data_IF_200280652381
#
_entry.id   IF_200280652381
#
_cell.length_a   1.000
_cell.length_b   1.000
_cell.length_c   1.000
_cell.angle_alpha   90.00
_cell.angle_beta   90.00
_cell.angle_gamma   90.00
#
_symmetry.space_group_name_H-M   'P 1'
#
loop_
_entity.id
_entity.type
_entity.pdbx_description
1 polymer ?
#
# COMPACT_ATOMS: atom_id res chain seq x y z
N UNK A 1 -13.69 -7.93 -11.21
CA UNK A 1 -14.78 -7.59 -9.86
C UNK A 1 -15.86 -6.61 -10.75
N UNK A 2 -16.92 -6.90 -10.13
CA UNK A 2 -18.58 -6.44 -10.33
C UNK A 2 -17.76 -4.46 -9.66
N UNK A 3 -17.41 -4.19 -9.04
CA UNK A 3 -16.99 -2.84 -8.68
C UNK A 3 -15.76 -2.22 -9.65
N UNK A 4 -15.31 -2.75 -10.12
CA UNK A 4 -14.30 -1.92 -11.21
C UNK A 4 -14.88 -2.00 -12.44
N UNK A 5 -16.06 -2.35 -12.75
CA UNK A 5 -16.68 -2.17 -13.73
C UNK A 5 -17.88 -0.66 -13.53
N UNK A 6 -18.06 -0.66 -11.98
CA UNK A 6 -18.86 0.44 -12.10
C UNK A 6 -17.98 1.94 -12.28
N UNK A 7 -16.72 1.36 -11.00
CA UNK A 7 -15.34 2.57 -11.44
C UNK A 7 -15.56 3.62 -12.67
N UNK A 8 -15.29 1.99 -13.38
CA UNK A 8 -14.62 2.79 -14.34
C UNK A 8 -15.43 3.46 -15.44
N UNK A 9 -16.85 2.93 -15.20
CA UNK A 9 -18.50 3.77 -15.67
C UNK A 9 -18.39 5.04 -15.35
N UNK A 10 -17.75 4.96 -13.75
CA UNK A 10 -18.10 6.96 -13.25
C UNK A 10 -16.87 7.33 -13.43
N UNK A 11 -15.47 6.98 -14.07
CA UNK A 11 -14.45 7.91 -13.99
C UNK A 11 -13.78 7.74 -12.92
N UNK A 12 -13.97 6.99 -11.80
CA UNK A 12 -13.61 6.87 -9.98
C UNK A 12 -12.60 6.04 -10.18
N UNK A 13 -11.02 6.04 -9.90
CA UNK A 13 -10.46 5.68 -9.35
C UNK A 13 -10.37 4.54 -8.75
N UNK A 14 -9.92 3.37 -9.15
CA UNK A 14 -10.53 2.47 -8.04
C UNK A 14 -9.09 1.16 -7.57
N UNK A 15 -8.59 1.28 -6.18
CA UNK A 15 -7.68 0.47 -6.23
C UNK A 15 -8.20 -1.08 -5.30
N UNK A 16 -8.11 -2.19 -5.84
CA UNK A 16 -8.76 -3.45 -5.77
C UNK A 16 -8.10 -3.84 -4.42
N UNK A 17 -8.68 -4.54 -3.11
CA UNK A 17 -7.47 -5.69 -2.41
C UNK A 17 -7.40 -6.76 -3.28
N UNK A 18 -6.22 -7.61 -3.32
CA UNK A 18 -5.71 -8.53 -3.93
C UNK A 18 -5.10 -9.41 -2.74
N UNK A 19 -5.04 -10.25 -3.19
CA UNK A 19 -4.08 -11.45 -2.14
C UNK A 19 -3.35 -12.31 -3.14
N UNK A 20 -3.52 -12.38 -4.24
CA UNK A 20 -2.54 -13.73 -5.36
C UNK A 20 -2.24 -12.78 -6.71
N UNK A 21 -2.15 -13.78 -7.04
CA UNK A 21 -1.06 -13.52 -8.67
C UNK A 21 -2.53 -13.14 -9.59
N UNK A 22 -3.32 -14.28 -9.61
CA UNK A 22 -4.54 -14.51 -10.33
C UNK A 22 -5.53 -13.15 -10.34
N UNK A 23 -5.73 -12.38 -8.89
CA UNK A 23 -6.40 -11.68 -8.14
C UNK A 23 -5.89 -10.53 -8.82
N UNK A 24 -4.85 -10.42 -8.57
CA UNK A 24 -3.90 -9.19 -9.32
C UNK A 24 -4.02 -8.95 -10.82
N UNK A 25 -3.60 -9.59 -11.28
CA UNK A 25 -4.11 -10.34 -13.03
C UNK A 25 -5.49 -9.65 -13.44
N UNK A 26 -6.89 -10.14 -12.66
CA UNK A 26 -7.81 -10.16 -12.89
C UNK A 26 -8.25 -7.86 -12.55
N UNK A 27 -7.52 -7.64 -11.51
CA UNK A 27 -7.42 -6.36 -11.54
C UNK A 27 -6.91 -5.68 -12.41
N UNK A 28 -6.15 -5.61 -13.26
CA UNK A 28 -5.44 -5.28 -14.10
C UNK A 28 -5.62 -5.20 -15.57
N UNK A 29 -6.63 -6.81 -15.82
CA UNK A 29 -7.30 -6.68 -16.94
C UNK A 29 -9.09 -5.94 -16.90
N UNK A 30 -9.27 -5.34 -15.61
CA UNK A 30 -10.13 -4.88 -15.32
C UNK A 30 -10.11 -3.18 -15.64
N UNK A 31 -8.76 -2.84 -15.71
CA UNK A 31 -8.63 -1.84 -16.20
C UNK A 31 -7.77 -1.08 -14.85
N UNK A 32 -7.74 -2.04 -13.60
CA UNK A 32 -7.02 -0.93 -12.49
C UNK A 32 -5.67 -1.28 -12.34
N UNK A 33 -4.99 0.07 -12.24
CA UNK A 33 -3.68 0.96 -12.22
C UNK A 33 -2.77 0.42 -11.11
N UNK A 34 -3.73 0.25 -9.86
CA UNK A 34 -2.80 0.08 -8.73
C UNK A 34 -3.83 -0.72 -7.82
N UNK A 35 -3.00 -2.12 -7.64
CA UNK A 35 -3.67 -3.02 -6.38
C UNK A 35 -3.00 -3.57 -5.38
N UNK A 36 -4.24 -3.16 -4.52
CA UNK A 36 -4.01 -3.07 -2.87
C UNK A 36 -3.41 -4.48 -2.75
N UNK A 37 -2.24 -4.37 -2.34
CA UNK A 37 -1.74 -5.85 -1.45
C UNK A 37 -2.81 -5.84 0.04
N UNK A 38 -3.23 -6.88 0.60
CA UNK A 38 -4.06 -6.84 1.58
C UNK A 38 -5.00 -7.99 2.24
N UNK A 39 -4.50 -8.73 3.85
CA UNK A 39 -3.42 -8.04 4.73
C UNK A 39 -2.11 -7.84 4.45
N UNK A 40 -1.36 -7.30 4.76
CA UNK A 40 -0.49 -7.00 4.33
C UNK A 40 0.79 -7.66 4.95
N UNK A 41 0.72 -7.44 6.30
CA UNK A 41 1.06 -8.61 7.30
C UNK A 41 1.23 -10.43 7.40
N UNK A 42 0.13 -10.44 6.91
CA UNK A 42 -0.38 -12.08 6.66
C UNK A 42 0.38 -12.50 4.89
N UNK A 43 0.46 -11.50 4.39
CA UNK A 43 1.10 -11.81 2.99
C UNK A 43 2.34 -11.82 2.84
N UNK A 44 3.42 -10.67 3.23
CA UNK A 44 4.62 -10.81 3.64
C UNK A 44 5.18 -9.93 2.19
N UNK A 45 6.27 -9.32 2.76
CA UNK A 45 7.19 -8.85 1.69
C UNK A 45 7.44 -9.99 0.23
N UNK A 46 7.77 -11.03 0.95
CA UNK A 46 7.83 -12.15 -0.13
C UNK A 46 6.64 -12.21 -1.65
N UNK A 47 5.52 -12.06 -1.20
CA UNK A 47 4.41 -11.89 -1.80
C UNK A 47 4.56 -10.75 -3.23
N UNK A 48 5.11 -9.96 -2.40
CA UNK A 48 5.47 -8.70 -3.67
C UNK A 48 6.28 -9.08 -4.49
N UNK A 49 7.45 -9.63 -3.51
CA UNK A 49 8.52 -10.29 -4.71
C UNK A 49 8.39 -10.99 -6.06
N UNK A 50 7.46 -12.04 -5.33
CA UNK A 50 6.68 -13.05 -6.34
C UNK A 50 5.58 -12.84 -6.95
N UNK A 51 5.05 -11.54 -6.58
CA UNK A 51 4.13 -11.06 -7.85
C UNK A 51 4.57 -10.31 -9.03
N UNK A 52 5.99 -9.57 -8.34
CA UNK A 52 6.74 -8.68 -9.76
C UNK A 52 7.98 -9.54 -10.77
N UNK A 53 8.08 -10.57 -10.08
CA UNK A 53 8.65 -11.74 -10.96
C UNK A 53 8.01 -12.08 -12.35
N UNK A 54 6.81 -12.29 -12.48
CA UNK A 54 6.12 -12.73 -13.75
C UNK A 54 5.41 -11.45 -14.30
N UNK A 55 5.35 -10.28 -12.99
CA UNK A 55 4.41 -9.49 -13.90
C UNK A 55 5.10 -7.68 -13.03
N UNK A 56 6.64 -7.76 -13.80
CA UNK A 56 6.61 -6.69 -13.45
C UNK A 56 6.63 -4.99 -13.69
N UNK A 57 5.32 -5.22 -14.32
CA UNK A 57 4.55 -3.48 -14.65
C UNK A 57 3.97 -3.53 -13.60
N UNK A 58 3.39 -4.28 -12.48
CA UNK A 58 2.61 -4.25 -11.47
C UNK A 58 2.65 -2.80 -10.54
N UNK A 59 1.86 -2.07 -10.46
CA UNK A 59 2.13 -1.15 -9.22
C UNK A 59 1.26 -1.65 -8.31
N UNK A 60 2.57 -1.95 -7.03
CA UNK A 60 1.45 -2.64 -5.68
C UNK A 60 1.43 -1.81 -4.59
N UNK A 61 0.11 -1.60 -4.03
CA UNK A 61 0.01 -0.82 -3.02
C UNK A 61 -0.36 -2.10 -1.40
N UNK A 62 0.77 -1.95 -0.58
CA UNK A 62 1.16 -2.85 0.41
C UNK A 62 0.13 -2.13 1.55
N UNK A 63 -0.61 -2.77 2.36
CA UNK A 63 -1.56 -2.21 3.88
C UNK A 63 -1.79 -3.57 4.72
N UNK A 64 -1.66 -2.91 5.90
CA UNK A 64 -2.05 -3.85 6.92
C UNK A 64 -0.41 -4.54 7.41
N UNK A 65 -0.23 -4.44 8.48
CA UNK A 65 1.14 -4.27 9.17
C UNK A 65 1.87 -3.28 8.68
N UNK A 66 1.62 -2.30 8.16
CA UNK A 66 2.49 -1.58 7.79
C UNK A 66 2.87 -0.52 9.03
N UNK A 67 4.30 0.00 9.43
CA UNK A 67 4.04 0.63 10.72
C UNK A 67 5.48 1.64 9.83
N UNK A 68 5.31 2.97 10.99
CA UNK A 68 5.86 4.24 10.30
C UNK A 68 7.27 4.18 10.97
N UNK A 69 7.87 3.12 11.10
CA UNK A 69 9.15 2.78 11.03
C UNK A 69 10.01 3.07 10.13
N UNK A 70 11.67 3.53 9.99
CA UNK A 70 12.91 3.14 9.09
C UNK A 70 12.70 1.82 8.12
N UNK A 71 12.52 0.83 9.78
CA UNK A 71 13.49 -0.36 9.26
C UNK A 71 11.79 -1.13 8.72
N UNK A 72 10.63 -0.82 8.28
CA UNK A 72 9.20 -1.37 7.68
C UNK A 72 9.07 -1.03 6.74
N UNK A 73 9.21 0.88 6.53
CA UNK A 73 9.19 1.25 5.49
C UNK A 73 10.13 0.83 4.23
N UNK A 74 11.19 0.63 4.88
CA UNK A 74 12.52 0.32 4.16
C UNK A 74 12.70 -1.34 3.74
N UNK A 75 11.78 -2.15 4.09
CA UNK A 75 11.46 -3.42 4.40
C UNK A 75 10.02 -3.54 2.78
N UNK A 76 9.64 -2.73 2.57
CA UNK A 76 8.01 -3.03 1.70
C UNK A 76 8.94 -1.94 0.55
N UNK A 77 9.83 -1.41 0.74
CA UNK A 77 10.13 -0.17 -0.56
C UNK A 77 11.11 -1.14 -1.27
N UNK A 78 11.93 -1.85 -0.41
CA UNK A 78 12.66 -2.80 -1.02
C UNK A 78 12.26 -4.31 -1.57
N UNK A 79 11.07 -4.42 -1.16
CA UNK A 79 10.62 -5.50 -1.99
C UNK A 79 9.68 -5.00 -3.31
N UNK A 80 9.39 -3.87 -3.51
CA UNK A 80 9.53 -3.51 -4.77
C UNK A 80 7.71 -2.58 -4.60
N UNK A 81 7.37 -2.46 -3.65
CA UNK A 81 6.08 -2.02 -3.91
C UNK A 81 6.30 -0.17 -4.13
N UNK A 82 4.64 -0.21 -4.78
CA UNK A 82 5.15 1.05 -5.41
C UNK A 82 4.82 2.03 -4.72
N UNK A 83 3.82 1.69 -3.56
CA UNK A 83 3.70 2.62 -2.38
C UNK A 83 2.98 1.76 -1.17
N UNK A 84 3.27 2.58 -0.14
CA UNK A 84 2.53 2.06 1.07
C UNK A 84 1.32 2.63 1.53
N UNK A 85 0.35 1.94 1.79
CA UNK A 85 -1.31 2.78 2.84
C UNK A 85 -0.66 2.32 3.95
N UNK A 86 -1.14 3.32 5.02
CA UNK A 86 -0.44 3.40 6.86
C UNK A 86 -2.20 3.51 7.25
N UNK A 87 -2.64 2.98 8.39
CA UNK A 87 -4.05 3.73 8.85
C UNK A 87 -3.96 3.69 10.76
N UNK A 88 -4.50 3.20 11.47
CA UNK A 88 -4.06 3.35 12.69
C UNK A 88 -3.06 3.42 12.88
N UNK A 89 -1.58 3.02 12.86
CA UNK A 89 -0.24 2.79 12.97
C UNK A 89 0.40 3.94 12.91
N UNK A 90 -0.20 5.13 12.13
CA UNK A 90 0.19 6.50 11.34
C UNK A 90 -0.72 7.11 12.53
N UNK A 91 -2.31 7.13 12.03
CA UNK A 91 -3.13 7.55 12.92
C UNK A 91 -3.31 7.38 14.58
N UNK A 92 -2.94 6.72 15.31
CA UNK A 92 -3.42 6.38 16.42
C UNK A 92 -4.76 7.02 17.04
N UNK A 93 -5.46 6.61 17.63
CA UNK A 93 -6.61 6.80 17.42
C UNK A 93 -6.82 7.77 19.09
N UNK A 94 -6.05 7.50 20.02
CA UNK A 94 -5.67 8.22 21.01
C UNK A 94 -5.50 9.72 21.06
N UNK A 95 -4.17 9.63 19.73
CA UNK A 95 -3.67 11.16 18.90
C UNK A 95 -4.64 12.04 18.00
N UNK A 96 -5.57 11.32 17.50
CA UNK A 96 -6.48 11.85 17.18
C UNK A 96 -7.56 12.34 17.60
N UNK A 97 -8.16 11.67 18.54
CA UNK A 97 -9.33 12.03 19.78
C UNK A 97 -8.62 13.12 20.63
N UNK A 98 -7.59 13.25 20.68
CA UNK A 98 -6.93 14.38 21.68
C UNK A 98 -6.60 15.75 20.51
N UNK A 99 -6.46 15.68 19.68
CA UNK A 99 -6.43 16.84 18.45
C UNK A 99 -4.93 16.79 18.20
N UNK A 100 -4.29 15.77 18.67
CA UNK A 100 -2.70 16.13 18.59
C UNK A 100 -2.15 16.33 17.36
N UNK A 101 -2.11 17.09 16.92
CA UNK A 101 -1.50 17.25 15.22
C UNK A 101 -0.51 17.83 15.07
N UNK A 102 0.31 18.12 16.14
CA UNK A 102 1.51 18.29 16.46
C UNK A 102 2.29 16.59 16.14
N UNK A 103 1.75 15.68 17.45
CA UNK A 103 2.40 14.15 16.66
C UNK A 103 1.90 13.83 15.16
N UNK A 104 0.88 14.22 14.54
CA UNK A 104 0.90 13.61 13.57
C UNK A 104 1.38 14.07 12.21
N UNK A 105 1.97 15.48 12.39
CA UNK A 105 2.53 16.26 11.12
C UNK A 105 3.73 15.44 11.23
N UNK A 106 4.52 15.46 12.75
CA UNK A 106 6.01 14.90 12.84
C UNK A 106 6.49 13.59 12.27
N UNK A 107 5.18 12.71 12.85
CA UNK A 107 5.24 11.17 12.67
C UNK A 107 5.12 11.17 10.53
N UNK A 108 4.14 12.16 10.30
CA UNK A 108 4.17 12.14 8.56
C UNK A 108 5.40 12.54 7.93
N UNK A 109 6.28 13.46 8.75
CA UNK A 109 7.63 14.02 8.05
C UNK A 109 8.35 12.57 8.04
N UNK A 110 8.65 12.20 9.32
CA UNK A 110 9.67 11.00 9.55
C UNK A 110 9.23 9.87 8.58
N UNK A 111 8.08 9.38 8.28
CA UNK A 111 7.83 8.38 7.55
C UNK A 111 8.07 8.77 5.78
N UNK A 112 7.34 10.18 5.32
CA UNK A 112 8.04 10.61 4.48
C UNK A 112 9.50 10.93 4.23
N UNK A 113 10.57 11.00 4.66
CA UNK A 113 11.76 10.80 5.19
C UNK A 113 12.32 9.64 4.98
N UNK A 114 11.80 8.80 5.84
CA UNK A 114 11.74 7.37 5.61
C UNK A 114 11.93 6.69 4.13
N UNK A 115 11.10 6.93 3.71
CA UNK A 115 10.21 6.60 2.40
C UNK A 115 10.99 7.06 1.23
N UNK A 116 11.86 8.83 1.33
CA UNK A 116 13.16 8.97 0.36
C UNK A 116 14.21 8.45 0.79
N UNK A 117 15.25 8.56 1.80
CA UNK A 117 15.85 7.29 2.00
C UNK A 117 15.95 5.95 1.39
N UNK A 118 15.00 5.28 1.62
CA UNK A 118 14.49 3.60 1.24
C UNK A 118 14.41 3.53 -0.18
N UNK A 119 14.40 4.65 -1.06
CA UNK A 119 14.37 4.78 -2.51
C UNK A 119 15.76 5.60 -2.93
N UNK A 120 16.53 5.53 -2.67
CA UNK A 120 17.72 5.93 -2.81
C UNK A 120 18.62 4.56 -3.08
#
# INVERSE_FOLDING_TARGET
PEIAKICNRRLVAYTPGCGSVSEVGFAQEAGCDLCKIFPGDVLGAKLVKGLLAPMPWSKLMVTGGVEPTQENLTSWIKAGVFCVGMGSKLFPNDKVAAEDWTYVTEKCKEALAYIAEARK
#
